data_IF_225634652039
#
_entry.id   IF_225634652039
#
_cell.length_a   1.000
_cell.length_b   1.000
_cell.length_c   1.000
_cell.angle_alpha   90.00
_cell.angle_beta   90.00
_cell.angle_gamma   90.00
#
_symmetry.space_group_name_H-M   'P 1'
#
loop_
_entity.id
_entity.type
_entity.pdbx_description
1 polymer ?
#
# COMPACT_ATOMS: atom_id res chain seq x y z
N UNK A 1 -13.72 6.80 14.69
CA UNK A 1 -12.81 6.24 14.29
C UNK A 1 -13.52 5.00 14.09
N UNK A 2 -13.20 3.87 12.89
CA UNK A 2 -13.96 2.68 12.16
C UNK A 2 -14.22 1.83 13.38
N UNK A 3 -13.39 1.90 14.30
CA UNK A 3 -13.91 0.89 15.50
C UNK A 3 -14.27 1.12 16.81
N UNK A 4 -14.16 2.56 17.04
CA UNK A 4 -14.53 2.73 18.08
C UNK A 4 -15.68 2.42 18.55
N UNK A 5 -16.91 2.08 18.01
CA UNK A 5 -18.04 1.44 18.27
C UNK A 5 -18.14 0.59 18.66
N UNK A 6 -17.38 -0.58 18.26
CA UNK A 6 -17.66 -1.60 18.25
C UNK A 6 -17.11 -2.73 19.41
N UNK A 7 -18.46 -2.80 20.21
CA UNK A 7 -17.79 -3.27 21.90
C UNK A 7 -18.04 -5.43 21.64
N UNK A 8 -18.31 -5.72 20.55
CA UNK A 8 -18.02 -7.17 20.08
C UNK A 8 -17.51 -7.52 19.04
N UNK A 9 -17.08 -8.82 18.44
CA UNK A 9 -16.98 -9.02 17.10
C UNK A 9 -17.79 -9.15 16.35
N UNK A 10 -17.86 -8.38 15.47
CA UNK A 10 -19.37 -8.58 14.26
C UNK A 10 -18.74 -7.55 13.49
N UNK A 11 -19.12 -7.52 11.84
CA UNK A 11 -19.02 -6.88 10.93
C UNK A 11 -19.46 -5.79 10.97
N UNK A 12 -18.49 -4.70 10.14
CA UNK A 12 -18.72 -3.65 10.14
C UNK A 12 -19.59 -3.24 8.95
N UNK A 13 -20.44 -2.21 9.17
CA UNK A 13 -21.14 -1.53 8.34
C UNK A 13 -20.32 -1.13 6.69
N UNK A 14 -21.07 -1.65 5.75
CA UNK A 14 -20.40 -1.67 4.27
C UNK A 14 -20.18 -0.47 3.86
N UNK A 15 -20.81 0.83 4.85
CA UNK A 15 -19.86 2.01 4.73
C UNK A 15 -18.83 2.55 5.51
N UNK A 16 -19.04 2.07 6.35
CA UNK A 16 -17.68 2.11 7.55
C UNK A 16 -16.66 1.10 7.12
N UNK A 17 -16.91 0.14 6.76
CA UNK A 17 -15.48 -0.26 5.70
C UNK A 17 -14.95 0.21 4.54
N UNK A 18 -15.61 0.86 4.21
CA UNK A 18 -15.40 1.60 2.76
C UNK A 18 -14.33 2.87 2.54
N UNK A 19 -15.27 3.23 4.03
CA UNK A 19 -13.79 4.40 4.59
C UNK A 19 -12.67 4.60 5.36
N UNK A 20 -12.93 3.04 6.35
CA UNK A 20 -11.62 3.04 6.62
C UNK A 20 -10.72 2.67 5.30
N UNK A 21 -11.32 1.71 4.74
CA UNK A 21 -10.08 1.60 3.59
C UNK A 21 -9.65 2.01 2.57
N UNK A 22 -10.49 3.22 2.54
CA UNK A 22 -10.22 4.22 1.71
C UNK A 22 -8.87 5.45 2.49
N UNK A 23 -9.20 5.61 4.05
CA UNK A 23 -8.61 6.30 5.42
C UNK A 23 -7.49 5.12 5.36
N UNK A 24 -7.28 3.71 5.71
CA UNK A 24 -5.83 3.40 5.46
C UNK A 24 -4.74 3.31 3.96
N UNK A 25 -5.64 3.52 2.94
CA UNK A 25 -4.93 3.56 1.47
C UNK A 25 -4.01 4.74 1.52
N UNK A 26 -4.79 5.60 1.97
CA UNK A 26 -4.00 7.20 2.07
C UNK A 26 -2.76 6.95 3.03
N UNK A 27 -3.24 6.46 4.46
CA UNK A 27 -2.42 6.48 5.44
C UNK A 27 -0.66 5.73 4.80
N UNK A 28 -1.13 4.47 4.39
CA UNK A 28 0.00 3.24 3.88
C UNK A 28 0.50 3.88 2.97
N UNK A 29 0.01 5.02 2.09
CA UNK A 29 0.53 5.32 0.30
C UNK A 29 1.61 5.56 0.15
N UNK A 30 1.91 6.38 1.26
CA UNK A 30 4.14 6.63 1.69
C UNK A 30 4.59 5.69 1.50
N UNK A 31 4.57 3.88 1.99
CA UNK A 31 5.07 3.00 1.92
C UNK A 31 5.32 2.56 0.30
N UNK A 32 4.65 2.93 -0.55
CA UNK A 32 4.91 2.55 -2.13
C UNK A 32 6.20 3.62 -2.76
N UNK A 33 6.10 4.28 -1.93
CA UNK A 33 7.36 5.31 -2.60
C UNK A 33 8.63 5.19 -1.96
N UNK A 34 8.30 4.50 -0.34
CA UNK A 34 9.66 4.52 0.15
C UNK A 34 10.91 3.03 -0.32
N UNK A 35 11.54 3.57 -0.97
CA UNK A 35 12.30 2.82 -1.72
C UNK A 35 13.99 3.01 -1.24
N UNK A 36 14.89 1.53 -1.53
CA UNK A 36 16.31 1.82 -1.31
C UNK A 36 16.67 1.84 -2.72
N UNK A 37 17.54 2.75 -3.09
CA UNK A 37 18.58 2.78 -4.16
C UNK A 37 19.64 1.85 -4.52
N UNK A 38 19.46 0.55 -4.89
CA UNK A 38 20.67 -0.36 -5.28
C UNK A 38 20.80 -0.31 -6.60
N UNK A 39 22.60 -0.51 -6.86
CA UNK A 39 22.78 -0.49 -7.71
C UNK A 39 22.65 -2.26 -8.72
N UNK A 40 21.93 -1.97 -10.23
CA UNK A 40 21.26 -3.25 -10.76
C UNK A 40 22.07 -3.24 -12.15
N UNK A 41 21.43 -4.03 -13.52
CA UNK A 41 21.98 -4.11 -14.28
C UNK A 41 21.14 -4.25 -15.15
N UNK A 42 20.98 -4.19 -16.19
CA UNK A 42 19.97 -3.83 -17.44
C UNK A 42 20.67 -4.34 -18.13
N UNK A 43 19.85 -5.66 -18.98
CA UNK A 43 20.03 -6.04 -20.35
C UNK A 43 19.29 -5.07 -21.30
N UNK A 44 19.85 -4.74 -22.27
CA UNK A 44 19.40 -3.87 -23.41
C UNK A 44 19.08 -4.95 -24.31
N UNK A 45 17.95 -4.15 -25.51
CA UNK A 45 17.20 -4.73 -26.38
C UNK A 45 18.44 -5.02 -27.86
N UNK A 46 19.55 -4.89 -27.80
CA UNK A 46 20.45 -5.16 -27.99
C UNK A 46 21.79 -5.75 -27.74
N UNK A 47 21.45 -6.91 -26.25
CA UNK A 47 22.08 -7.58 -26.04
C UNK A 47 23.12 -7.22 -24.87
N UNK A 48 23.48 -6.04 -24.78
CA UNK A 48 24.78 -5.24 -24.11
C UNK A 48 23.74 -4.95 -22.77
N UNK A 49 24.64 -4.99 -21.72
CA UNK A 49 24.47 -5.08 -20.65
C UNK A 49 25.18 -3.42 -19.81
N UNK A 50 23.77 -2.99 -19.13
CA UNK A 50 24.04 -1.63 -18.77
C UNK A 50 24.18 -1.25 -17.28
N UNK A 51 24.85 -0.84 -16.42
CA UNK A 51 25.15 -0.54 -14.98
C UNK A 51 24.23 0.53 -14.64
#
# INVERSE_FOLDING_TARGET
TAFGQLYRLEPLNLEKRLMWKREMECLLSVCDYIVEFVPDWQDLPDGKKQE
#
